data_IF_475410050543
#
_entry.id   IF_475410050543
#
_cell.length_a   1.000
_cell.length_b   1.000
_cell.length_c   1.000
_cell.angle_alpha   90.00
_cell.angle_beta   90.00
_cell.angle_gamma   90.00
#
_symmetry.space_group_name_H-M   'P 1'
#
loop_
_entity.id
_entity.type
_entity.pdbx_description
1 polymer ?
#
# COMPACT_ATOMS: atom_id res chain seq x y z
N UNK A 1 21.36 -2.66 5.85
CA UNK A 1 20.40 -2.53 6.64
C UNK A 1 19.31 -4.00 6.46
N UNK A 2 18.78 -3.73 6.99
CA UNK A 2 17.84 -4.49 7.73
C UNK A 2 15.95 -4.58 6.89
N UNK A 3 16.32 -5.67 6.09
CA UNK A 3 14.72 -5.53 5.15
C UNK A 3 13.62 -4.40 5.87
N UNK A 4 13.17 -3.99 5.38
CA UNK A 4 11.79 -3.60 5.81
C UNK A 4 10.71 -4.48 5.73
N UNK A 5 9.79 -4.78 7.18
CA UNK A 5 8.75 -5.59 7.24
C UNK A 5 7.70 -4.91 7.20
N UNK A 6 6.33 -5.06 6.10
CA UNK A 6 5.04 -4.51 5.89
C UNK A 6 4.90 -4.95 7.07
N UNK A 7 3.67 -3.81 7.83
CA UNK A 7 2.66 -4.59 8.34
C UNK A 7 1.42 -3.97 8.14
N UNK A 8 0.78 -3.01 8.01
CA UNK A 8 -0.48 -2.69 7.49
C UNK A 8 -0.46 -1.55 6.55
N UNK A 9 -1.83 -1.13 5.71
CA UNK A 9 -1.63 -0.83 4.88
C UNK A 9 -3.13 0.40 5.40
N UNK A 10 -3.20 1.54 5.66
CA UNK A 10 -4.55 2.65 6.17
C UNK A 10 -4.73 3.27 4.97
N UNK A 11 -6.05 3.59 4.80
CA UNK A 11 -6.21 4.68 3.70
C UNK A 11 -7.12 5.56 4.36
N UNK A 12 -6.35 6.56 3.96
CA UNK A 12 -6.46 8.51 4.63
C UNK A 12 -7.55 8.39 3.78
N UNK A 13 -7.75 8.57 2.52
CA UNK A 13 -8.90 8.51 1.57
C UNK A 13 -8.91 7.87 0.27
N UNK A 14 -10.25 7.85 0.10
CA UNK A 14 -10.90 7.11 -1.09
C UNK A 14 -11.38 7.45 -1.85
N UNK A 15 -11.47 8.82 -2.42
CA UNK A 15 -12.53 9.83 -3.07
C UNK A 15 -11.20 10.25 -4.45
N UNK A 16 -12.07 10.48 -5.59
CA UNK A 16 -11.57 10.89 -6.52
C UNK A 16 -12.17 12.20 -6.80
N UNK A 17 -11.26 13.09 -7.84
CA UNK A 17 -11.67 14.08 -8.59
C UNK A 17 -12.13 15.71 -6.89
N UNK A 18 -13.00 15.93 -6.97
CA UNK A 18 -13.98 16.99 -6.21
C UNK A 18 -13.83 16.25 -4.70
N UNK A 19 -13.73 15.26 -4.61
CA UNK A 19 -14.05 14.56 -3.49
C UNK A 19 -15.71 14.34 -3.14
N UNK A 20 -16.34 13.18 -2.74
CA UNK A 20 -17.61 13.10 -2.38
C UNK A 20 -18.43 13.40 -1.58
N UNK A 21 -18.32 15.37 -1.52
CA UNK A 21 -19.21 16.38 -0.67
C UNK A 21 -18.36 16.23 0.47
N UNK A 22 -17.01 15.89 1.24
CA UNK A 22 -16.82 15.67 2.04
C UNK A 22 -16.66 13.91 3.01
N UNK A 23 -17.52 13.18 2.24
CA UNK A 23 -17.42 11.83 2.79
C UNK A 23 -16.36 11.24 2.80
N UNK A 24 -16.12 10.94 1.39
CA UNK A 24 -14.37 10.47 1.51
C UNK A 24 -13.45 11.43 1.70
N UNK A 25 -12.03 11.35 2.02
CA UNK A 25 -10.77 12.73 1.61
C UNK A 25 -10.24 12.02 -0.18
N UNK A 26 -9.23 12.72 -0.62
CA UNK A 26 -8.48 12.46 -1.39
C UNK A 26 -7.53 11.63 -1.70
N UNK A 27 -7.49 11.05 -2.64
CA UNK A 27 -6.30 9.74 -2.61
C UNK A 27 -5.63 10.33 -1.67
N UNK A 28 -4.84 9.17 -0.65
CA UNK A 28 -3.85 9.18 0.17
C UNK A 28 -4.22 7.76 1.14
N UNK A 29 -2.68 7.16 1.19
CA UNK A 29 -2.76 5.99 1.87
C UNK A 29 -1.42 5.50 2.25
N UNK A 30 -1.29 4.99 3.76
CA UNK A 30 -0.07 4.97 4.63
C UNK A 30 -0.12 2.99 4.33
N UNK A 31 1.32 2.77 3.97
CA UNK A 31 1.92 1.95 4.28
C UNK A 31 3.23 1.66 5.68
N UNK A 32 2.02 1.16 6.84
CA UNK A 32 3.37 0.92 8.06
C UNK A 32 3.99 -0.25 8.15
N UNK A 33 5.24 -0.04 8.58
CA UNK A 33 6.32 -1.44 8.68
C UNK A 33 6.64 -1.15 10.10
N UNK A 34 6.74 -2.90 10.67
CA UNK A 34 7.06 -3.44 11.97
C UNK A 34 8.33 -2.42 12.74
N UNK A 35 8.96 -1.96 11.96
CA UNK A 35 9.80 -0.72 12.96
C UNK A 35 9.04 0.55 13.05
N UNK A 36 7.65 0.59 12.39
CA UNK A 36 6.68 1.81 12.68
C UNK A 36 7.35 2.83 11.99
N UNK A 37 8.03 2.77 10.42
CA UNK A 37 8.34 4.02 9.63
C UNK A 37 6.59 3.69 8.50
N UNK A 38 6.53 4.98 8.55
CA UNK A 38 5.41 5.64 7.57
C UNK A 38 5.72 5.21 6.01
N UNK A 39 4.95 4.88 5.03
CA UNK A 39 5.67 4.90 3.73
C UNK A 39 4.18 5.96 3.13
N UNK A 40 3.89 6.74 2.40
CA UNK A 40 2.97 7.15 1.79
C UNK A 40 2.64 7.38 0.56
N UNK A 41 1.38 6.69 -0.32
CA UNK A 41 1.29 6.81 -1.46
C UNK A 41 0.48 7.83 -1.80
N UNK A 42 0.44 8.67 -2.47
CA UNK A 42 -0.35 9.92 -2.79
C UNK A 42 -0.64 10.79 -1.17
N UNK A 43 -0.74 12.09 -1.45
CA UNK A 43 -1.13 13.13 -0.42
C UNK A 43 -2.20 14.46 -1.19
N UNK A 44 -3.33 13.53 -1.21
CA UNK A 44 -4.15 14.54 -1.26
C UNK A 44 -5.03 15.62 -0.38
N UNK A 45 -5.61 16.80 -0.65
CA UNK A 45 -5.76 17.58 0.55
C UNK A 45 -6.30 17.38 1.84
N UNK A 46 -6.15 17.40 2.42
CA UNK A 46 -6.49 17.07 4.20
C UNK A 46 -6.29 15.98 4.20
N UNK A 47 -5.33 15.29 3.77
CA UNK A 47 -4.33 14.05 3.94
C UNK A 47 -3.96 14.49 5.91
N UNK A 48 -3.52 15.34 5.97
CA UNK A 48 -2.34 15.59 7.37
C UNK A 48 -3.98 15.38 8.49
N UNK A 49 -4.97 16.19 8.00
CA UNK A 49 -6.52 16.28 9.07
C UNK A 49 -6.61 14.71 9.28
N UNK A 50 -7.04 13.77 8.34
CA UNK A 50 -6.74 12.79 8.29
C UNK A 50 -6.05 11.63 9.25
N UNK A 51 -4.99 11.93 8.91
CA UNK A 51 -3.50 11.38 10.02
C UNK A 51 -4.02 11.57 11.55
N UNK A 52 -4.40 12.52 11.96
CA UNK A 52 -4.85 13.30 13.07
C UNK A 52 -6.23 12.51 13.82
N UNK A 53 -7.17 12.18 12.68
CA UNK A 53 -8.21 11.52 13.37
C UNK A 53 -8.13 9.82 13.14
N UNK A 54 -6.89 9.72 12.93
CA UNK A 54 -6.48 7.77 12.91
C UNK A 54 -6.43 7.33 14.13
N UNK A 55 -6.97 7.74 15.29
CA UNK A 55 -7.08 7.49 16.89
C UNK A 55 -8.47 6.90 16.70
N UNK A 56 -8.14 5.21 16.41
CA UNK A 56 -9.20 4.54 16.51
C UNK A 56 -9.51 3.82 17.80
N UNK A 57 -10.09 3.92 18.63
CA UNK A 57 -10.36 3.33 19.99
C UNK A 57 -11.95 2.12 19.14
N UNK A 58 -11.69 1.37 18.65
CA UNK A 58 -12.35 0.15 18.57
C UNK A 58 -13.20 -0.16 19.95
N UNK A 59 -14.49 -0.92 20.00
CA UNK A 59 -15.51 -1.55 20.72
C UNK A 59 -14.56 -2.26 21.85
N UNK A 60 -14.52 -2.34 23.12
CA UNK A 60 -14.32 -2.92 24.02
C UNK A 60 -14.19 -4.32 23.38
N UNK A 61 -12.68 -4.76 23.74
CA UNK A 61 -12.49 -6.34 23.39
C UNK A 61 -12.00 -6.33 21.79
N UNK A 62 -11.57 -5.41 21.00
CA UNK A 62 -11.16 -5.09 19.66
C UNK A 62 -9.76 -4.44 19.86
N UNK A 63 -8.54 -4.64 18.81
CA UNK A 63 -7.29 -4.24 19.09
C UNK A 63 -7.03 -2.77 18.89
N UNK A 64 -7.10 -1.47 19.47
CA UNK A 64 -7.02 -0.42 19.55
C UNK A 64 -6.16 -0.26 18.19
N UNK A 65 -6.40 0.69 16.97
CA UNK A 65 -5.56 0.92 16.31
C UNK A 65 -4.77 2.22 16.81
N UNK A 66 -3.21 2.45 16.91
CA UNK A 66 -2.63 3.47 16.86
C UNK A 66 -2.66 4.16 16.05
N UNK A 67 -2.89 5.97 16.30
CA UNK A 67 -2.80 6.99 15.99
C UNK A 67 -1.72 6.82 14.34
N UNK A 68 -1.86 7.22 13.64
CA UNK A 68 -0.25 7.17 12.22
C UNK A 68 0.18 9.01 12.72
N UNK A 69 1.18 8.91 13.28
CA UNK A 69 2.17 10.07 13.71
C UNK A 69 2.83 10.48 12.32
N UNK A 70 2.64 11.60 12.06
CA UNK A 70 3.24 12.50 11.00
C UNK A 70 4.74 12.46 11.20
N UNK A 71 5.29 12.48 12.77
CA UNK A 71 6.79 12.55 12.89
C UNK A 71 7.59 10.97 12.31
N UNK A 72 6.75 9.95 12.17
CA UNK A 72 7.25 9.06 11.61
C UNK A 72 6.68 8.58 9.74
N UNK A 73 6.36 9.30 9.04
CA UNK A 73 6.27 9.63 7.42
C UNK A 73 7.96 9.77 7.50
N UNK A 74 8.69 9.38 6.53
CA UNK A 74 9.52 8.82 5.61
C UNK A 74 9.96 8.73 4.25
N UNK A 75 9.35 8.22 3.68
CA UNK A 75 8.70 8.53 2.52
C UNK A 75 7.54 8.89 1.93
N UNK A 76 7.29 9.75 0.94
CA UNK A 76 5.73 9.74 0.25
C UNK A 76 6.11 9.79 -1.16
N UNK A 77 5.21 8.75 -1.79
CA UNK A 77 5.60 8.32 -3.19
C UNK A 77 4.23 8.52 -3.97
N UNK A 78 4.80 9.91 -5.01
CA UNK A 78 3.44 10.39 -5.68
C UNK A 78 3.33 10.14 -7.23
N UNK A 79 1.74 9.89 -7.62
CA UNK A 79 1.60 8.94 -8.49
C UNK A 79 1.48 9.50 -9.91
N UNK A 80 0.81 11.14 -9.65
CA UNK A 80 0.92 12.17 -10.72
C UNK A 80 0.73 13.43 -9.86
N UNK A 81 0.72 14.36 -10.82
CA UNK A 81 0.75 16.14 -10.03
C UNK A 81 -0.83 16.30 -10.11
N UNK A 82 -1.88 15.66 -10.66
CA UNK A 82 -2.73 15.97 -9.87
C UNK A 82 -3.02 16.53 -8.58
N UNK A 83 -3.99 17.77 -8.40
CA UNK A 83 -4.25 18.61 -7.09
C UNK A 83 -4.80 17.51 -5.91
N UNK A 84 -5.58 16.44 -6.26
CA UNK A 84 -6.15 15.55 -5.11
C UNK A 84 -5.22 14.30 -4.95
N UNK A 85 -4.06 14.34 -5.47
CA UNK A 85 -2.74 13.38 -5.03
C UNK A 85 -1.86 14.20 -4.44
N UNK A 86 -1.46 15.35 -4.43
CA UNK A 86 -0.46 16.10 -4.05
C UNK A 86 -0.72 17.22 -3.12
N UNK A 87 -1.97 17.89 -3.65
CA UNK A 87 -2.05 18.96 -2.72
C UNK A 87 -1.99 19.21 -1.25
N UNK A 88 -1.92 17.69 -0.88
CA UNK A 88 -2.03 17.37 0.96
C UNK A 88 -0.31 17.51 1.26
N UNK A 89 0.25 17.30 0.72
CA UNK A 89 1.73 17.36 0.69
C UNK A 89 2.05 19.06 1.51
N UNK A 90 2.12 20.46 1.21
CA UNK A 90 1.74 21.61 1.60
C UNK A 90 1.67 21.39 3.19
N UNK A 91 0.68 21.56 3.00
CA UNK A 91 0.11 20.79 4.88
C UNK A 91 0.25 20.26 5.53
N UNK A 92 0.79 19.09 5.15
CA UNK A 92 1.90 17.77 5.50
C UNK A 92 3.32 18.55 5.77
N UNK A 93 3.70 19.15 5.16
CA UNK A 93 5.42 19.48 5.51
C UNK A 93 5.28 21.20 6.18
N UNK A 94 4.19 21.88 6.13
CA UNK A 94 4.06 22.79 7.20
C UNK A 94 3.67 22.19 8.60
N UNK A 95 2.81 21.57 8.59
CA UNK A 95 2.51 20.58 9.93
C UNK A 95 4.37 19.99 10.72
N UNK A 96 4.95 19.17 9.68
CA UNK A 96 6.18 18.95 10.22
C UNK A 96 7.07 19.74 10.27
N UNK A 97 6.99 20.98 9.13
CA UNK A 97 7.93 22.07 9.90
C UNK A 97 7.88 22.66 11.58
N UNK A 98 6.88 22.77 11.21
CA UNK A 98 6.38 23.67 12.93
C UNK A 98 6.15 22.46 14.04
N UNK A 99 6.06 21.28 13.84
CA UNK A 99 6.52 20.41 14.72
C UNK A 99 8.51 20.26 14.94
N UNK A 100 8.76 21.07 14.59
CA UNK A 100 10.30 21.27 14.69
C UNK A 100 11.16 20.00 14.22
N UNK A 101 10.60 19.14 13.37
CA UNK A 101 10.98 17.87 13.44
C UNK A 101 11.55 17.39 12.05
N UNK A 102 13.20 17.74 12.61
CA UNK A 102 14.04 17.59 11.19
C UNK A 102 14.42 16.19 10.87
N UNK A 103 13.74 15.20 10.23
CA UNK A 103 14.12 14.49 9.98
C UNK A 103 13.33 14.24 8.15
N UNK A 104 14.82 13.39 7.75
CA UNK A 104 14.87 13.34 6.21
C UNK A 104 13.51 12.65 6.34
N UNK A 105 13.01 13.94 4.49
CA UNK A 105 11.59 13.14 4.04
C UNK A 105 11.88 12.77 2.60
N UNK A 106 11.71 11.70 1.91
CA UNK A 106 11.96 11.51 0.69
C UNK A 106 10.64 11.57 -0.08
N UNK A 107 10.76 12.82 -0.97
CA UNK A 107 9.71 12.76 -2.02
C UNK A 107 9.59 12.07 -3.09
N UNK A 108 9.23 10.90 -3.81
CA UNK A 108 9.51 10.59 -4.76
C UNK A 108 8.38 10.62 -5.97
N UNK A 109 8.55 10.90 -7.18
CA UNK A 109 6.97 11.56 -8.03
C UNK A 109 7.70 11.45 -9.46
N UNK A 110 6.78 11.60 -10.21
CA UNK A 110 7.13 12.26 -11.63
C UNK A 110 7.87 13.35 -11.59
N UNK A 111 8.82 14.08 -13.07
CA UNK A 111 9.57 14.76 -13.12
C UNK A 111 8.25 16.14 -13.06
N UNK A 112 8.77 17.46 -12.19
CA UNK A 112 7.94 18.31 -11.90
C UNK A 112 7.53 18.52 -10.54
N UNK A 113 7.93 17.31 -9.74
CA UNK A 113 7.52 17.32 -8.22
C UNK A 113 8.52 18.02 -7.52
N UNK A 114 9.72 18.23 -7.75
CA UNK A 114 10.29 18.69 -6.80
C UNK A 114 10.28 20.84 -6.99
N UNK A 115 10.13 20.95 -8.48
CA UNK A 115 9.94 22.52 -8.80
C UNK A 115 8.22 22.86 -8.22
N UNK A 116 7.18 21.50 -7.69
CA UNK A 116 5.93 22.08 -7.70
C UNK A 116 6.07 22.23 -5.87
N UNK A 117 6.87 21.64 -5.10
CA UNK A 117 6.99 22.10 -3.67
C UNK A 117 7.73 22.83 -3.08
N UNK A 118 8.86 22.92 -4.48
CA UNK A 118 9.91 24.15 -3.71
C UNK A 118 9.28 25.54 -3.90
N UNK A 119 8.41 25.63 -5.51
CA UNK A 119 7.95 26.97 -5.67
C UNK A 119 6.88 26.99 -4.50
N UNK A 120 6.03 26.49 -3.91
CA UNK A 120 5.07 26.38 -2.89
C UNK A 120 5.75 27.23 -1.67
N UNK A 121 6.99 26.06 -1.21
CA UNK A 121 7.55 26.30 -0.21
C UNK A 121 8.32 27.86 -0.06
N UNK A 122 9.25 28.13 -0.99
CA UNK A 122 9.52 29.46 -1.43
C UNK A 122 8.48 30.81 -1.09
N UNK A 123 7.95 30.74 -1.61
CA UNK A 123 6.77 31.89 -1.19
C UNK A 123 6.12 31.69 -0.42
N UNK A 124 5.75 30.67 0.63
CA UNK A 124 5.24 30.04 2.07
C UNK A 124 6.51 30.49 3.17
N UNK A 125 7.39 31.17 3.14
CA UNK A 125 8.37 31.05 3.69
C UNK A 125 9.23 30.02 4.56
N UNK A 126 8.23 29.37 4.22
CA UNK A 126 9.33 27.67 4.10
C UNK A 126 10.33 27.05 3.51
N UNK A 127 11.40 26.53 3.68
CA UNK A 127 12.19 26.49 3.06
C UNK A 127 12.51 24.37 2.78
N UNK A 128 12.73 23.60 1.62
CA UNK A 128 13.25 22.51 1.75
C UNK A 128 14.42 21.60 2.74
N UNK A 129 15.88 22.50 2.39
CA UNK A 129 16.60 22.44 3.72
C UNK A 129 15.85 22.85 5.17
N UNK A 130 15.23 23.57 5.81
CA UNK A 130 14.61 22.95 6.95
C UNK A 130 14.43 21.79 7.35
N UNK A 131 13.66 21.40 5.92
CA UNK A 131 12.15 20.06 6.13
C UNK A 131 13.27 18.66 5.75
N UNK A 132 14.78 19.00 5.70
CA UNK A 132 15.88 18.39 4.64
C UNK A 132 14.95 17.04 3.95
N UNK A 133 13.97 17.96 3.40
CA UNK A 133 13.82 17.29 1.81
C UNK A 133 14.94 16.18 0.93
N UNK A 134 14.17 15.35 0.12
CA UNK A 134 14.98 14.66 -0.37
C UNK A 134 14.11 14.40 -2.24
N UNK A 135 14.26 14.90 -2.57
CA UNK A 135 13.51 14.46 -4.36
C UNK A 135 14.14 13.27 -5.05
N UNK A 136 13.20 12.88 -5.64
CA UNK A 136 13.37 11.58 -6.57
C UNK A 136 12.35 11.67 -7.16
N UNK A 137 12.71 12.78 -8.47
CA UNK A 137 12.10 12.45 -9.95
C UNK A 137 12.35 11.53 -10.60
N UNK A 138 11.14 10.55 -11.22
CA UNK A 138 11.31 9.80 -12.27
C UNK A 138 10.71 10.09 -13.03
N UNK A 139 11.03 9.57 -14.35
CA UNK A 139 10.34 9.52 -15.35
C UNK A 139 9.84 8.71 -16.22
N UNK A 140 7.87 9.43 -15.91
CA UNK A 140 7.24 8.51 -15.91
C UNK A 140 6.85 7.76 -17.14
N UNK A 141 7.48 7.70 -18.19
CA UNK A 141 7.57 7.01 -19.51
C UNK A 141 8.29 5.59 -19.34
N UNK A 142 8.96 5.26 -18.49
CA UNK A 142 10.19 4.10 -18.28
C UNK A 142 9.67 3.58 -16.72
N UNK A 143 10.29 2.10 -16.66
CA UNK A 143 9.90 1.85 -15.28
C UNK A 143 11.69 2.10 -14.42
N UNK A 144 11.60 2.47 -13.27
CA UNK A 144 12.40 2.54 -12.13
C UNK A 144 12.30 1.17 -10.81
N UNK A 145 13.66 1.15 -10.53
CA UNK A 145 13.76 0.55 -9.34
C UNK A 145 14.41 1.11 -8.50
N UNK A 146 13.69 0.97 -7.32
CA UNK A 146 14.53 2.20 -5.71
C UNK A 146 14.36 1.27 -4.72
N UNK A 147 15.75 1.81 -3.97
CA UNK A 147 15.35 1.39 -2.64
C UNK A 147 15.65 2.25 -1.51
N UNK A 148 14.39 2.38 -0.57
CA UNK A 148 14.07 3.57 0.10
C UNK A 148 14.66 3.33 1.17
N UNK A 149 15.44 4.36 2.08
CA UNK A 149 16.27 4.15 2.83
C UNK A 149 14.46 4.45 4.39
N UNK A 150 14.61 3.78 5.69
CA UNK A 150 13.53 4.31 6.41
C UNK A 150 14.54 4.06 7.98
N UNK A 151 13.86 4.91 7.97
CA UNK A 151 14.51 5.31 9.97
C UNK A 151 13.11 5.08 10.93
N UNK A 152 13.26 3.91 11.13
CA UNK A 152 12.13 3.38 12.57
C UNK A 152 12.52 3.71 13.69
N UNK A 153 11.68 3.39 14.94
CA UNK A 153 11.55 3.43 16.37
C UNK A 153 12.52 2.50 16.33
N UNK A 154 12.94 1.32 15.72
CA UNK A 154 13.56 0.07 15.56
C UNK A 154 15.05 0.32 14.97
N UNK A 155 15.38 1.40 14.28
CA UNK A 155 16.62 1.63 13.67
C UNK A 155 16.18 1.56 12.09
N UNK A 156 17.28 0.96 11.35
CA UNK A 156 17.49 2.04 9.42
C UNK A 156 16.94 0.40 9.11
N UNK A 157 15.76 0.31 7.83
CA UNK A 157 15.04 -0.29 7.38
C UNK A 157 15.30 -0.03 5.97
N UNK A 158 15.31 -0.81 4.65
CA UNK A 158 15.03 -0.75 3.84
C UNK A 158 14.04 -1.53 2.94
N UNK A 159 13.17 -0.44 1.60
CA UNK A 159 12.03 -0.84 1.26
C UNK A 159 12.15 -1.19 -0.29
N UNK A 160 12.29 -2.41 -1.03
CA UNK A 160 12.29 -1.90 -2.49
C UNK A 160 11.25 -1.83 -2.83
N UNK A 161 10.89 -0.91 -4.35
CA UNK A 161 9.95 -0.37 -4.72
C UNK A 161 10.16 -0.38 -6.47
N UNK A 162 9.33 -0.89 -6.47
CA UNK A 162 9.47 -0.75 -8.37
C UNK A 162 8.68 0.08 -9.04
N UNK A 163 8.82 1.30 -9.39
CA UNK A 163 7.89 2.35 -10.00
C UNK A 163 8.05 2.16 -11.45
N UNK A 164 6.10 1.92 -12.23
CA UNK A 164 6.22 1.21 -13.62
C UNK A 164 5.03 2.83 -13.86
N UNK A 165 5.62 2.92 -14.94
CA UNK A 165 4.37 3.94 -16.11
C UNK A 165 2.76 3.23 -16.21
N UNK A 166 1.92 4.59 -16.02
CA UNK A 166 0.50 4.37 -15.89
C UNK A 166 0.17 5.45 -17.14
N UNK A 167 -1.22 4.52 -17.83
CA UNK A 167 -1.65 5.31 -18.62
C UNK A 167 -2.99 6.31 -18.29
N UNK A 168 -2.69 7.66 -18.07
CA UNK A 168 -3.55 8.75 -17.58
C UNK A 168 -3.57 9.83 -18.68
N UNK A 169 -4.35 10.63 -17.70
CA UNK A 169 -4.65 12.20 -18.96
C UNK A 169 -3.69 12.99 -18.84
N UNK A 170 -2.71 12.25 -17.82
CA UNK A 170 -1.05 13.28 -17.48
C UNK A 170 -0.28 12.07 -17.14
N UNK A 171 1.15 12.18 -16.83
CA UNK A 171 2.22 11.51 -16.71
C UNK A 171 2.42 11.16 -15.59
N UNK A 172 1.93 9.84 -15.53
CA UNK A 172 1.37 8.97 -14.22
C UNK A 172 2.22 7.40 -13.69
N UNK A 173 2.67 7.56 -12.86
CA UNK A 173 3.50 6.16 -12.10
C UNK A 173 2.35 5.25 -10.84
N UNK A 174 2.70 4.25 -11.46
CA UNK A 174 1.96 3.03 -10.62
C UNK A 174 3.58 2.43 -9.42
N UNK A 175 3.23 2.44 -7.97
CA UNK A 175 4.36 1.52 -7.27
C UNK A 175 3.95 0.28 -6.49
N UNK A 176 5.29 -0.57 -6.96
CA UNK A 176 4.98 -1.62 -5.92
C UNK A 176 5.79 -2.02 -5.56
N UNK A 177 5.44 -2.04 -4.06
CA UNK A 177 6.61 -2.11 -2.67
C UNK A 177 6.42 -3.85 -2.42
N UNK A 178 7.91 -3.76 -2.66
CA UNK A 178 8.31 -5.21 -2.58
C UNK A 178 9.10 -5.55 -1.11
N UNK A 179 8.46 -6.75 -0.19
CA UNK A 179 9.79 -7.01 1.07
C UNK A 179 10.79 -7.94 0.53
N UNK A 180 11.92 -7.38 0.44
CA UNK A 180 13.42 -8.12 0.72
C UNK A 180 12.89 -9.50 1.57
N UNK A 181 14.10 -10.19 0.87
CA UNK A 181 14.26 -11.57 1.86
C UNK A 181 14.87 -11.05 3.26
N UNK A 182 14.10 -12.14 3.89
CA UNK A 182 15.02 -11.56 5.45
C UNK A 182 15.78 -12.95 5.94
N UNK A 183 16.62 -13.23 6.90
CA UNK A 183 17.34 -13.87 7.36
C UNK A 183 16.10 -15.05 8.05
N UNK A 184 15.99 -16.10 8.34
CA UNK A 184 15.17 -16.90 9.24
C UNK A 184 15.23 -16.73 10.31
N UNK A 185 14.56 -16.45 11.65
CA UNK A 185 15.01 -17.17 12.54
C UNK A 185 15.19 -17.94 13.37
N UNK A 186 16.39 -18.23 14.39
CA UNK A 186 16.40 -19.48 14.73
C UNK A 186 16.16 -19.63 15.71
N UNK A 187 15.32 -20.88 16.15
CA UNK A 187 14.62 -21.78 17.17
C UNK A 187 15.79 -22.02 18.21
N UNK A 188 16.28 -20.41 19.18
CA UNK A 188 17.09 -21.46 19.61
C UNK A 188 17.18 -21.99 21.14
N UNK A 189 15.76 -22.28 21.30
CA UNK A 189 15.30 -23.29 22.32
C UNK A 189 15.79 -24.51 21.67
N UNK A 190 15.69 -25.06 20.07
CA UNK A 190 15.71 -26.14 19.64
C UNK A 190 17.01 -26.52 19.41
N UNK A 191 17.63 -25.42 19.34
CA UNK A 191 19.44 -25.35 19.25
C UNK A 191 19.86 -25.47 19.66
N UNK A 192 19.90 -25.10 21.31
CA UNK A 192 20.52 -25.20 22.65
C UNK A 192 20.10 -26.38 22.97
N UNK A 193 18.61 -26.98 22.98
CA UNK A 193 18.56 -28.15 23.07
C UNK A 193 19.06 -29.82 22.44
N UNK A 194 19.54 -29.19 21.58
CA UNK A 194 20.66 -29.92 20.23
C UNK A 194 21.85 -29.86 20.59
N UNK A 195 22.52 -29.23 21.95
CA UNK A 195 23.96 -29.03 22.49
C UNK A 195 24.53 -27.39 21.80
N UNK A 196 24.33 -26.79 20.59
CA UNK A 196 24.56 -25.75 20.33
C UNK A 196 24.82 -24.39 21.34
N UNK A 197 25.68 -23.50 21.15
CA UNK A 197 26.24 -22.54 22.32
C UNK A 197 27.10 -21.71 21.40
N UNK A 198 26.97 -20.14 22.04
CA UNK A 198 27.54 -19.43 21.64
C UNK A 198 27.98 -18.73 20.00
N UNK A 199 28.69 -19.22 19.40
CA UNK A 199 29.14 -19.15 17.79
C UNK A 199 28.44 -19.73 17.12
N UNK A 200 28.03 -20.91 17.41
CA UNK A 200 27.30 -22.23 16.84
C UNK A 200 26.20 -22.03 16.55
N UNK A 201 25.61 -20.99 17.09
CA UNK A 201 23.75 -20.18 17.17
C UNK A 201 24.59 -19.10 16.13
N UNK A 202 24.58 -18.85 16.02
CA UNK A 202 25.65 -17.57 14.86
C UNK A 202 25.77 -18.30 13.99
N UNK A 203 26.36 -19.84 13.26
CA UNK A 203 26.34 -20.09 12.20
C UNK A 203 25.39 -20.65 11.60
N UNK A 204 24.62 -21.79 12.63
CA UNK A 204 23.29 -22.02 12.35
C UNK A 204 22.46 -20.67 11.97
N UNK A 205 22.33 -19.55 12.33
CA UNK A 205 21.30 -18.42 11.95
C UNK A 205 22.05 -18.21 10.60
N UNK A 206 23.25 -18.23 10.32
CA UNK A 206 23.00 -17.72 8.66
C UNK A 206 23.17 -18.61 7.75
N UNK A 207 22.19 -19.48 8.28
CA UNK A 207 21.97 -20.99 7.26
C UNK A 207 23.15 -21.68 7.06
N UNK A 208 24.32 -22.31 7.83
CA UNK A 208 25.40 -22.73 8.21
C UNK A 208 24.87 -24.09 9.32
N UNK A 209 25.54 -25.37 8.22
CA UNK A 209 25.17 -26.58 9.36
C UNK A 209 26.39 -26.44 10.51
N UNK A 210 26.45 -27.24 11.49
CA UNK A 210 27.44 -27.04 12.85
C UNK A 210 27.64 -27.80 13.23
N UNK A 211 28.87 -28.92 13.63
CA UNK A 211 28.78 -30.18 14.35
C UNK A 211 29.19 -29.68 15.45
N UNK A 212 28.10 -30.02 16.64
CA UNK A 212 28.46 -30.27 18.01
C UNK A 212 28.48 -31.99 18.63
N UNK A 213 29.45 -31.95 19.45
CA UNK A 213 29.19 -33.51 20.44
C UNK A 213 29.24 -34.51 19.28
N UNK A 214 30.09 -34.40 18.05
CA UNK A 214 29.63 -35.20 17.24
C UNK A 214 28.67 -35.73 16.29
N UNK A 215 27.91 -34.77 16.32
CA UNK A 215 26.49 -34.47 16.05
C UNK A 215 26.17 -33.62 14.75
N UNK A 216 26.48 -33.80 13.63
CA UNK A 216 25.87 -32.67 12.51
C UNK A 216 24.01 -32.23 12.63
N UNK A 217 24.05 -30.92 13.22
CA UNK A 217 23.04 -30.10 13.43
C UNK A 217 23.11 -29.20 11.91
N UNK A 218 22.04 -29.12 11.66
CA UNK A 218 21.50 -28.64 10.18
C UNK A 218 20.79 -27.22 10.34
N UNK A 219 21.08 -26.75 9.93
CA UNK A 219 20.43 -25.44 9.93
C UNK A 219 19.55 -25.28 9.84
N UNK A 220 18.53 -25.57 8.88
CA UNK A 220 17.44 -26.01 7.94
C UNK A 220 16.26 -26.87 9.15
N UNK A 221 17.13 -27.56 10.19
CA UNK A 221 16.22 -28.18 11.37
C UNK A 221 15.56 -27.53 12.46
N UNK A 222 16.74 -26.12 12.69
CA UNK A 222 16.35 -25.03 13.84
C UNK A 222 16.27 -23.94 13.45
N UNK A 223 16.28 -23.69 11.73
CA UNK A 223 15.57 -22.13 11.49
C UNK A 223 13.77 -22.37 11.34
N UNK A 224 13.30 -21.15 12.15
CA UNK A 224 12.11 -21.56 11.78
C UNK A 224 11.94 -21.36 10.24
N UNK A 225 10.44 -21.22 9.86
CA UNK A 225 10.11 -21.12 8.55
C UNK A 225 10.39 -19.44 8.43
N UNK A 226 10.81 -19.28 6.74
CA UNK A 226 11.30 -18.05 6.64
C UNK A 226 9.67 -17.02 6.81
N UNK A 227 10.02 -15.81 6.79
CA UNK A 227 9.13 -14.91 7.03
C UNK A 227 8.14 -14.71 5.78
N UNK A 228 6.90 -14.69 5.73
CA UNK A 228 6.34 -14.56 4.41
C UNK A 228 6.51 -13.10 4.24
N UNK A 229 7.02 -13.22 2.30
CA UNK A 229 7.35 -11.78 1.77
C UNK A 229 5.84 -11.86 0.97
N UNK A 230 5.62 -10.36 1.18
CA UNK A 230 4.79 -9.21 1.08
C UNK A 230 4.95 -8.67 -0.66
N UNK A 231 4.16 -8.67 -1.68
CA UNK A 231 4.39 -7.62 -2.81
C UNK A 231 2.88 -6.69 -2.21
N UNK A 232 2.81 -5.49 -2.41
CA UNK A 232 1.73 -4.38 -2.83
C UNK A 232 2.14 -3.64 -3.61
N UNK A 233 0.70 -3.80 -4.83
CA UNK A 233 1.15 -2.82 -5.71
C UNK A 233 0.01 -2.15 -5.71
N UNK A 234 0.16 -0.25 -5.59
CA UNK A 234 -0.44 0.43 -5.67
C UNK A 234 -0.55 1.10 -6.95
N UNK A 235 -1.53 0.88 -7.59
CA UNK A 235 -1.69 1.54 -9.25
C UNK A 235 -3.50 2.55 -8.98
N UNK A 236 -2.82 3.92 -8.81
CA UNK A 236 -4.02 4.84 -8.82
C UNK A 236 -4.72 5.42 -10.49
N UNK A 237 -5.25 6.31 -10.20
CA UNK A 237 -5.13 6.89 -11.77
C UNK A 237 -5.29 6.16 -13.13
N UNK A 238 -5.86 5.45 -13.56
CA UNK A 238 -5.07 4.45 -14.49
C UNK A 238 -6.01 3.82 -15.54
N UNK A 239 -6.19 4.18 -16.81
CA UNK A 239 -6.90 3.10 -18.10
C UNK A 239 -5.86 1.44 -18.31
N UNK A 240 -4.68 2.13 -18.08
CA UNK A 240 -3.65 1.16 -18.58
C UNK A 240 -1.99 0.98 -17.96
N UNK A 241 -2.26 -0.21 -17.57
CA UNK A 241 -0.65 -0.63 -16.82
C UNK A 241 -0.36 -1.81 -17.55
N UNK A 242 0.25 -2.08 -18.68
CA UNK A 242 0.57 -3.23 -19.07
C UNK A 242 2.33 -3.33 -18.38
N UNK A 243 2.86 -2.52 -18.52
CA UNK A 243 4.14 -2.68 -18.09
C UNK A 243 4.09 -2.97 -16.87
N UNK A 244 2.98 -2.61 -15.76
CA UNK A 244 3.04 -3.03 -14.24
C UNK A 244 2.50 -4.75 -14.37
N UNK A 245 1.36 -4.95 -15.32
CA UNK A 245 1.06 -6.14 -15.39
C UNK A 245 2.35 -7.28 -15.71
N UNK A 246 2.77 -6.81 -16.70
CA UNK A 246 4.01 -7.78 -16.77
C UNK A 246 5.26 -8.46 -15.51
N UNK A 247 5.34 -7.18 -14.85
CA UNK A 247 6.30 -6.95 -13.73
C UNK A 247 5.49 -7.92 -12.69
N UNK A 248 4.10 -8.13 -12.24
CA UNK A 248 3.74 -8.49 -11.62
C UNK A 248 3.37 -9.99 -11.56
N UNK A 249 3.09 -10.67 -12.91
CA UNK A 249 3.23 -11.82 -13.42
C UNK A 249 4.37 -12.40 -13.42
N UNK A 250 6.05 -11.60 -13.68
CA UNK A 250 7.22 -12.03 -13.69
C UNK A 250 7.51 -12.26 -11.97
N UNK A 251 7.81 -11.38 -11.56
CA UNK A 251 7.52 -11.87 -9.81
C UNK A 251 6.55 -12.12 -9.02
N UNK A 252 5.41 -12.39 -9.17
CA UNK A 252 4.37 -13.32 -8.57
C UNK A 252 5.24 -14.56 -8.11
N UNK A 253 5.36 -15.52 -8.54
CA UNK A 253 6.46 -16.29 -7.90
C UNK A 253 7.45 -16.40 -6.42
N UNK A 254 8.09 -15.12 -6.24
CA UNK A 254 8.59 -14.87 -5.66
C UNK A 254 8.28 -14.12 -4.34
N UNK A 255 6.83 -14.11 -4.09
CA UNK A 255 5.87 -13.59 -3.19
C UNK A 255 5.20 -14.47 -2.36
N UNK A 256 4.46 -14.44 -1.71
CA UNK A 256 3.51 -15.35 -0.78
C UNK A 256 2.51 -14.82 -0.96
N UNK A 257 2.02 -13.49 -0.89
CA UNK A 257 1.12 -12.59 -0.72
C UNK A 257 0.75 -11.15 -1.40
N UNK A 258 0.69 -11.05 -2.87
CA UNK A 258 0.78 -10.08 -3.64
C UNK A 258 -0.94 -9.46 -3.86
N UNK A 259 -1.01 -8.41 -3.10
CA UNK A 259 -1.72 -7.58 -2.62
C UNK A 259 -1.89 -6.20 -3.68
N UNK A 260 -3.16 -6.33 -4.55
CA UNK A 260 -3.17 -4.96 -5.92
C UNK A 260 -4.36 -4.30 -5.20
N UNK A 261 -3.50 -2.67 -5.12
CA UNK A 261 -4.26 -2.02 -5.01
C UNK A 261 -5.02 -1.53 -5.98
N UNK A 262 -6.05 -0.79 -6.80
CA UNK A 262 -6.57 -0.39 -8.03
C UNK A 262 -7.31 0.69 -7.73
N UNK A 263 -7.35 2.02 -8.95
CA UNK A 263 -8.74 2.77 -8.85
C UNK A 263 -9.40 2.01 -9.47
N UNK A 264 -11.21 2.10 -9.24
CA UNK A 264 -12.12 1.90 -9.63
C UNK A 264 -13.23 2.89 -9.56
N UNK A 265 -12.94 4.12 -10.21
CA UNK A 265 -13.08 5.66 -10.45
C UNK A 265 -15.05 5.41 -11.05
N UNK A 266 -15.23 4.39 -12.01
CA UNK A 266 -16.27 4.09 -12.23
C UNK A 266 -16.96 2.58 -12.39
N UNK A 267 -18.11 2.38 -12.21
CA UNK A 267 -18.73 0.64 -12.58
C UNK A 267 -18.53 0.93 -14.02
N UNK A 268 -18.97 -0.60 -14.39
CA UNK A 268 -18.77 -0.96 -15.20
C UNK A 268 -19.38 -0.79 -16.78
N UNK A 269 -20.67 -0.11 -16.15
CA UNK A 269 -21.24 0.50 -17.28
C UNK A 269 -21.04 1.68 -17.87
N UNK A 270 -19.74 2.11 -17.32
CA UNK A 270 -19.53 3.38 -17.93
C UNK A 270 -17.74 3.24 -17.98
N UNK A 271 -17.58 2.17 -18.75
CA UNK A 271 -16.26 1.93 -19.41
C UNK A 271 -15.75 2.96 -20.46
N UNK A 272 -16.68 3.46 -21.50
CA UNK A 272 -16.28 3.91 -22.68
C UNK A 272 -15.99 5.12 -21.99
N UNK A 273 -16.48 5.90 -20.86
CA UNK A 273 -16.25 6.90 -20.23
C UNK A 273 -14.94 6.74 -19.12
N UNK A 274 -14.74 5.67 -18.74
CA UNK A 274 -13.49 5.78 -18.04
C UNK A 274 -12.20 6.23 -19.11
N UNK A 275 -12.11 5.09 -19.54
CA UNK A 275 -11.07 5.26 -20.87
C UNK A 275 -10.90 6.48 -21.33
N UNK A 276 -11.80 7.34 -21.72
CA UNK A 276 -12.04 8.70 -22.30
C UNK A 276 -11.31 9.53 -21.06
N UNK A 277 -11.33 9.65 -19.77
CA UNK A 277 -10.40 10.27 -18.64
C UNK A 277 -9.53 9.73 -18.17
N UNK A 278 -8.92 8.44 -18.70
CA UNK A 278 -7.82 7.87 -18.09
C UNK A 278 -7.80 7.08 -17.10
N UNK A 279 -9.15 6.64 -16.77
CA UNK A 279 -9.54 5.64 -15.60
C UNK A 279 -9.99 4.28 -15.66
N UNK A 280 -10.08 3.79 -14.90
CA UNK A 280 -10.80 2.22 -14.96
C UNK A 280 -12.31 1.95 -14.08
N UNK A 281 -12.53 0.84 -14.56
CA UNK A 281 -13.74 0.57 -14.01
C UNK A 281 -13.34 -0.74 -12.78
N UNK A 282 -14.18 -0.92 -12.17
CA UNK A 282 -14.56 -1.81 -11.08
C UNK A 282 -13.86 -3.60 -11.88
N UNK A 283 -14.58 -3.53 -13.24
CA UNK A 283 -14.42 -5.05 -14.36
C UNK A 283 -12.90 -4.85 -14.74
N UNK A 284 -12.50 -3.81 -14.49
CA UNK A 284 -10.89 -3.51 -15.97
C UNK A 284 -10.09 -3.85 -14.35
N UNK A 285 -10.33 -3.24 -13.20
CA UNK A 285 -9.60 -3.64 -12.38
C UNK A 285 -9.50 -5.44 -11.67
N UNK A 286 -10.68 -5.26 -12.07
CA UNK A 286 -10.90 -7.44 -11.55
C UNK A 286 -10.08 -8.21 -12.49
N UNK A 287 -10.18 -7.73 -14.10
CA UNK A 287 -9.80 -8.33 -14.70
C UNK A 287 -7.98 -8.31 -14.75
N UNK A 288 -7.58 -7.22 -14.39
CA UNK A 288 -6.57 -6.68 -14.26
C UNK A 288 -5.58 -7.72 -12.98
N UNK A 289 -6.47 -8.01 -11.52
CA UNK A 289 -6.05 -8.93 -10.49
C UNK A 289 -5.64 -10.13 -11.18
N UNK A 290 -6.69 -10.67 -11.83
CA UNK A 290 -7.20 -12.28 -12.42
C UNK A 290 -5.80 -12.34 -13.12
N UNK A 291 -5.35 -11.64 -14.35
CA UNK A 291 -4.31 -11.58 -15.01
C UNK A 291 -3.10 -11.50 -14.22
N UNK A 292 -3.07 -10.87 -13.35
CA UNK A 292 -1.57 -10.64 -12.43
C UNK A 292 -1.55 -11.44 -11.63
N UNK A 293 -2.34 -12.59 -11.46
CA UNK A 293 -2.79 -13.36 -9.98
C UNK A 293 -2.86 -12.87 -8.63
N UNK A 294 -3.15 -11.74 -8.55
CA UNK A 294 -3.35 -11.12 -7.22
C UNK A 294 -4.15 -11.82 -6.32
N UNK A 295 -3.44 -12.23 -5.28
CA UNK A 295 -4.65 -13.00 -3.91
C UNK A 295 -5.16 -11.96 -3.53
N UNK A 296 -5.12 -10.90 -3.44
CA UNK A 296 -6.12 -9.69 -2.81
C UNK A 296 -5.92 -8.88 -3.61
N UNK A 297 -7.57 -8.10 -4.46
CA UNK A 297 -7.37 -6.98 -4.96
C UNK A 297 -8.34 -5.60 -4.16
N UNK A 298 -7.79 -4.89 -3.61
CA UNK A 298 -8.56 -3.46 -3.46
C UNK A 298 -8.59 -2.28 -3.93
N UNK A 299 -10.22 -1.97 -3.97
CA UNK A 299 -10.58 -0.99 -5.05
C UNK A 299 -10.91 0.31 -4.14
N UNK A 300 -10.15 1.35 -4.47
CA UNK A 300 -9.98 2.86 -4.30
C UNK A 300 -10.07 3.49 -5.34
N UNK A 301 -10.37 5.02 -5.04
CA UNK A 301 -10.52 5.95 -6.00
C UNK A 301 -12.16 6.85 -6.78
N UNK A 302 -13.10 6.23 -5.41
CA UNK A 302 -14.43 6.14 -5.81
C UNK A 302 -14.91 7.55 -7.19
N UNK A 303 -15.87 7.88 -7.23
CA UNK A 303 -16.31 8.99 -7.57
C UNK A 303 -17.26 9.47 -7.14
N UNK A 304 -17.67 10.80 -7.16
CA UNK A 304 -18.49 11.48 -6.47
C UNK A 304 -20.11 11.33 -6.45
N UNK A 305 -20.18 10.33 -7.33
CA UNK A 305 -21.57 9.95 -8.13
C UNK A 305 -22.13 8.81 -7.09
N UNK A 306 -20.89 8.08 -6.65
CA UNK A 306 -21.53 6.55 -5.71
C UNK A 306 -21.55 7.56 -4.36
N UNK A 307 -22.90 7.70 -3.82
CA UNK A 307 -23.52 8.40 -2.73
C UNK A 307 -24.47 7.61 -1.96
N UNK A 308 -24.46 6.40 -2.42
CA UNK A 308 -25.41 5.04 -1.26
C UNK A 308 -24.42 3.49 -1.55
N UNK A 309 -24.23 3.63 -2.27
CA UNK A 309 -24.40 2.06 -2.94
C UNK A 309 -23.58 0.93 -1.51
N UNK A 310 -24.38 0.22 -1.04
CA UNK A 310 -23.92 -0.52 -0.37
C UNK A 310 -22.60 -1.61 -0.93
N UNK A 311 -21.70 -1.46 -0.80
CA UNK A 311 -20.00 -1.94 -1.16
C UNK A 311 -20.30 -3.73 -1.92
N UNK A 312 -21.56 -4.00 -1.84
CA UNK A 312 -22.02 -5.27 -2.21
C UNK A 312 -22.07 -4.99 -3.79
N UNK A 313 -22.62 -4.23 -4.16
CA UNK A 313 -22.91 -4.07 -5.79
C UNK A 313 -22.05 -3.93 -6.47
N UNK A 314 -21.08 -3.03 -6.32
CA UNK A 314 -19.51 -2.94 -6.61
C UNK A 314 -18.78 -4.29 -6.97
N UNK A 315 -19.03 -5.53 -6.22
CA UNK A 315 -18.20 -7.07 -6.40
C UNK A 315 -19.26 -7.76 -7.31
N UNK A 316 -20.81 -7.50 -7.40
CA UNK A 316 -21.38 -8.58 -7.84
C UNK A 316 -21.51 -8.23 -9.28
N UNK A 317 -21.58 -7.09 -9.72
CA UNK A 317 -21.33 -7.20 -11.50
C UNK A 317 -20.46 -7.78 -12.26
N UNK A 318 -19.49 -8.40 -11.55
CA UNK A 318 -18.48 -9.46 -11.96
C UNK A 318 -18.69 -10.85 -12.54
N UNK A 319 -19.91 -10.95 -12.24
CA UNK A 319 -20.39 -12.44 -12.42
C UNK A 319 -22.33 -12.35 -12.89
N UNK A 320 -22.35 -12.64 -14.19
CA UNK A 320 -23.45 -13.01 -14.79
C UNK A 320 -24.20 -13.97 -13.71
N UNK A 321 -26.10 -13.42 -13.53
CA UNK A 321 -26.97 -14.08 -13.86
C UNK A 321 -28.08 -13.76 -13.84
N UNK A 322 -29.09 -13.72 -14.37
CA UNK A 322 -30.42 -13.66 -14.52
C UNK A 322 -31.75 -14.04 -13.69
N UNK A 323 -32.50 -13.73 -13.91
CA UNK A 323 -34.30 -13.39 -13.20
C UNK A 323 -34.09 -14.15 -12.45
N UNK A 324 -35.04 -13.60 -11.23
CA UNK A 324 -36.40 -14.18 -10.95
C UNK A 324 -36.86 -13.18 -9.94
N UNK A 325 -38.15 -12.86 -9.72
CA UNK A 325 -39.39 -11.88 -9.34
C UNK A 325 -39.81 -12.78 -7.94
N UNK A 326 -40.69 -11.36 -7.19
CA UNK A 326 -41.28 -11.48 -6.80
C UNK A 326 -41.39 -12.44 -5.28
N UNK A 327 -40.80 -12.58 -4.01
CA UNK A 327 -42.66 -12.27 -2.69
C UNK A 327 -41.70 -11.70 -1.52
N UNK A 328 -42.35 -11.04 -0.99
CA UNK A 328 -43.10 -10.79 0.55
C UNK A 328 -41.89 -11.12 1.91
N UNK A 329 -41.65 -9.55 2.92
CA UNK A 329 -42.19 -9.62 4.25
C UNK A 329 -41.43 -10.27 5.05
N UNK A 330 -40.78 -9.75 5.98
CA UNK A 330 -40.74 -9.86 7.59
C UNK A 330 -39.99 -10.62 8.01
N UNK A 331 -39.28 -10.50 9.08
CA UNK A 331 -39.26 -11.40 10.79
C UNK A 331 -37.11 -11.47 10.75
N UNK A 332 -36.47 -10.79 11.88
CA UNK A 332 -36.35 -11.33 12.54
C UNK A 332 -34.55 -11.83 12.29
N UNK A 333 -33.55 -11.92 13.29
CA UNK A 333 -32.04 -11.42 13.79
C UNK A 333 -31.55 -13.09 13.01
N UNK A 334 -30.29 -12.64 12.81
CA UNK A 334 -29.43 -13.88 12.24
C UNK A 334 -28.21 -13.67 11.44
N UNK A 335 -27.29 -13.40 12.65
CA UNK A 335 -25.91 -13.72 11.77
C UNK A 335 -25.78 -14.48 10.54
N UNK A 336 -25.87 -14.49 9.40
CA UNK A 336 -25.65 -14.79 8.26
C UNK A 336 -24.42 -14.75 7.73
N UNK A 337 -23.09 -15.65 7.77
CA UNK A 337 -22.13 -15.62 6.75
C UNK A 337 -22.73 -15.98 5.46
N UNK A 338 -22.65 -15.36 4.22
CA UNK A 338 -22.43 -15.92 3.37
C UNK A 338 -21.38 -15.15 2.24
N UNK A 339 -21.08 -16.38 1.51
CA UNK A 339 -19.86 -16.42 0.76
C UNK A 339 -19.57 -15.43 -0.87
N UNK A 340 -18.45 -14.91 -0.36
CA UNK A 340 -17.99 -14.20 -1.50
C UNK A 340 -17.80 -15.39 -2.60
N UNK A 341 -18.13 -14.73 -4.24
CA UNK A 341 -18.50 -15.72 -4.96
C UNK A 341 -16.78 -15.77 -5.61
N UNK A 342 -16.42 -17.33 -5.18
CA UNK A 342 -14.88 -17.70 -5.94
C UNK A 342 -15.34 -17.80 -7.28
N UNK A 343 -14.51 -17.02 -8.00
CA UNK A 343 -13.85 -17.42 -9.04
C UNK A 343 -12.39 -16.63 -9.18
N UNK A 344 -11.73 -18.11 -9.37
CA UNK A 344 -10.28 -17.45 -9.45
C UNK A 344 -9.64 -16.94 -8.73
N UNK A 345 -9.92 -17.44 -7.41
CA UNK A 345 -9.35 -17.49 -5.89
C UNK A 345 -8.38 -16.19 -5.81
N UNK A 346 -8.89 -15.18 -6.05
CA UNK A 346 -8.78 -13.53 -5.81
C UNK A 346 -10.03 -13.21 -4.62
N UNK A 347 -9.33 -12.67 -3.48
CA UNK A 347 -9.87 -11.87 -2.47
C UNK A 347 -10.53 -10.52 -3.06
N UNK A 348 -11.51 -10.08 -3.09
CA UNK A 348 -12.14 -8.70 -3.81
C UNK A 348 -12.13 -7.95 -2.28
N UNK A 349 -12.29 -6.65 -1.91
CA UNK A 349 -12.68 -5.54 -0.93
C UNK A 349 -12.40 -4.52 -1.48
N UNK A 350 -13.64 -3.34 -0.75
CA UNK A 350 -13.07 -2.34 -1.23
C UNK A 350 -12.78 -1.13 0.06
N UNK A 351 -11.44 -0.43 -0.41
CA UNK A 351 -10.80 0.37 0.65
C UNK A 351 -12.02 1.16 1.98
N UNK A 352 -11.78 0.89 3.16
CA UNK A 352 -12.73 1.55 3.78
C UNK A 352 -11.82 2.41 4.37
N UNK A 353 -12.44 3.71 4.60
CA UNK A 353 -11.56 4.85 5.65
C UNK A 353 -11.06 4.08 7.06
N UNK A 354 -10.44 4.35 7.50
CA UNK A 354 -9.81 4.03 9.18
C UNK A 354 -10.65 5.56 9.83
#
# INVERSE_FOLDING_TARGET
MAAACMERVSFLGTGSGSGEGGRRGFSSLVLTTKKGSLVMVDCGEGTQLQMRRTYFQGPPGTKCIPALKMSRVRAVLITHLHGDHCFGLFGLLTTISMQRMRRRLVLVGPTGLEKLVTSVLSVSGNSDEELALRFIELDPTVPHELELELEGEEGKEGLAVHATPLQHSMPALGYILLEKEQPRELDARKAMGMGAKGKELGLLRAGQDVTVNDMLIRSEDVLLPAPRRRMIAVLQDTCGSEEALEFLRQRRRDFDFPVLIHEATHEAALRELSLSWGHSTSEMAGEFAGRCGAQQLVLTHFSPRYSSCPMREFLRSGGEEEEEEEKKKQGEEGQRRCGAGKKEGVSACCAQRI
#
